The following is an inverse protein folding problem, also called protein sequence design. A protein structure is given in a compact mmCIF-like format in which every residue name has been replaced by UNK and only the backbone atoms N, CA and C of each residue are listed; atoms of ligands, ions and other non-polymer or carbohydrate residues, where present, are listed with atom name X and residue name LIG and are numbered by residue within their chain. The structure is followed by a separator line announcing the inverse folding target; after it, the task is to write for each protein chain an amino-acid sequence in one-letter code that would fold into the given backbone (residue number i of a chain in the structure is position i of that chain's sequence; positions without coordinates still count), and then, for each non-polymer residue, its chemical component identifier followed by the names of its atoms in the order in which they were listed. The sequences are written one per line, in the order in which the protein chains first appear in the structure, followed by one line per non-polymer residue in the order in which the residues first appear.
data_IF_525008272999
#
_entry.id   IF_525008272999
#
_cell.length_a   1.000
_cell.length_b   1.000
_cell.length_c   1.000
_cell.angle_alpha   90.00
_cell.angle_beta   90.00
_cell.angle_gamma   90.00
#
_symmetry.space_group_name_H-M   'P 1'
#
loop_
_entity.id
_entity.type
_entity.pdbx_description
1 polymer ?
#
# COMPACT_ATOMS: atom_id res chain seq x y z
N UNK A 1 12.39 -13.70 -1.25
CA UNK A 1 11.18 -15.03 -2.02
C UNK A 1 11.12 -16.43 -1.32
N UNK A 2 12.52 -16.95 -1.41
CA UNK A 2 12.72 -18.63 -0.54
C UNK A 2 11.98 -18.53 0.92
N UNK A 3 12.14 -17.83 2.01
CA UNK A 3 10.64 -17.73 3.29
C UNK A 3 9.47 -17.70 2.55
N UNK A 4 9.16 -17.06 1.87
CA UNK A 4 7.94 -16.83 1.69
C UNK A 4 6.76 -18.39 0.68
N UNK A 5 7.86 -18.55 -0.33
CA UNK A 5 7.55 -20.04 -1.26
C UNK A 5 7.80 -21.05 0.33
N UNK A 6 8.86 -21.39 1.26
CA UNK A 6 8.76 -22.42 1.99
C UNK A 6 7.91 -22.38 3.33
N UNK A 7 7.44 -21.13 3.58
CA UNK A 7 6.52 -20.66 4.95
C UNK A 7 5.20 -20.28 4.11
N UNK A 8 4.51 -20.20 3.15
CA UNK A 8 3.06 -20.26 3.21
C UNK A 8 2.11 -20.40 3.78
N UNK A 9 1.73 -21.66 4.02
CA UNK A 9 1.09 -22.33 5.49
C UNK A 9 1.09 -21.63 6.81
N UNK A 10 2.13 -21.06 7.41
CA UNK A 10 2.58 -20.30 8.30
C UNK A 10 1.79 -18.73 8.04
N UNK A 11 2.46 -18.22 6.79
CA UNK A 11 2.24 -16.44 6.38
C UNK A 11 0.91 -16.35 6.77
N UNK A 12 0.18 -17.89 5.73
CA UNK A 12 -1.31 -17.57 5.82
C UNK A 12 -2.05 -17.69 6.73
N UNK A 13 -1.92 -18.25 7.79
CA UNK A 13 -2.46 -18.75 9.53
C UNK A 13 -1.95 -17.03 9.85
N UNK A 14 -1.16 -16.90 9.95
CA UNK A 14 -0.75 -15.87 10.73
C UNK A 14 -1.22 -14.41 10.32
N UNK A 15 -1.26 -14.16 9.02
CA UNK A 15 -2.02 -13.29 8.36
C UNK A 15 -3.81 -13.18 8.75
N UNK A 16 -4.50 -14.61 8.24
CA UNK A 16 -5.64 -14.65 8.70
C UNK A 16 -5.73 -14.41 9.88
N UNK A 17 -5.21 -14.48 11.24
CA UNK A 17 -5.15 -14.29 12.58
C UNK A 17 -5.11 -12.12 13.34
N UNK A 18 -4.07 -11.79 11.91
CA UNK A 18 -3.70 -10.95 12.28
C UNK A 18 -5.23 -9.97 11.64
N UNK A 19 -5.72 -10.19 10.56
CA UNK A 19 -6.69 -9.52 10.27
C UNK A 19 -7.86 -9.77 11.23
N UNK A 20 -8.66 -11.09 11.53
CA UNK A 20 -9.34 -11.26 12.47
C UNK A 20 -9.48 -10.97 13.74
N UNK A 21 -7.62 -10.19 14.47
CA UNK A 21 -7.48 -9.64 15.54
C UNK A 21 -8.02 -8.50 15.31
N UNK A 22 -7.88 -7.53 14.40
CA UNK A 22 -8.04 -6.05 14.25
C UNK A 22 -9.58 -5.91 14.47
N UNK A 23 -10.56 -6.94 14.13
CA UNK A 23 -11.79 -6.73 14.54
C UNK A 23 -12.34 -7.52 15.58
N UNK A 24 -11.58 -8.01 16.27
CA UNK A 24 -12.08 -9.23 17.20
C UNK A 24 -12.10 -8.33 18.80
N UNK A 25 -14.20 -8.59 19.05
CA UNK A 25 -14.55 -7.75 20.00
C UNK A 25 -14.89 -6.31 19.86
N UNK A 26 -15.24 -6.28 18.33
CA UNK A 26 -16.15 -4.94 17.64
C UNK A 26 -17.26 -5.99 17.54
N UNK A 27 -18.42 -5.20 17.34
CA UNK A 27 -20.20 -5.28 17.11
C UNK A 27 -20.37 -5.87 15.87
N UNK A 28 -19.78 -5.29 15.28
CA UNK A 28 -19.61 -5.84 13.58
C UNK A 28 -18.48 -6.75 13.15
N UNK A 29 -17.67 -7.07 13.84
CA UNK A 29 -16.64 -7.74 13.52
C UNK A 29 -15.85 -7.68 12.07
N UNK A 30 -15.97 -8.03 11.22
CA UNK A 30 -14.92 -7.98 9.96
C UNK A 30 -15.59 -7.35 9.20
N UNK A 31 -16.90 -6.95 8.94
CA UNK A 31 -17.99 -5.50 8.29
C UNK A 31 -17.08 -4.27 8.12
N UNK A 32 -16.47 -3.89 9.58
CA UNK A 32 -15.85 -3.22 9.26
C UNK A 32 -14.68 -2.72 8.40
N UNK A 33 -14.08 -4.21 7.92
CA UNK A 33 -13.46 -4.09 6.75
C UNK A 33 -13.89 -3.19 5.33
N UNK A 34 -15.13 -3.45 4.91
CA UNK A 34 -16.16 -2.74 3.98
C UNK A 34 -16.27 -1.53 4.89
N UNK A 35 -17.01 -1.69 5.64
CA UNK A 35 -17.61 -0.29 6.18
C UNK A 35 -16.29 0.72 6.17
N UNK A 36 -15.33 0.93 6.80
CA UNK A 36 -14.51 1.85 6.39
C UNK A 36 -14.11 2.29 5.31
N UNK A 37 -13.52 1.72 4.17
CA UNK A 37 -13.68 2.47 2.36
C UNK A 37 -14.95 3.11 2.15
N UNK A 38 -16.34 2.39 2.81
CA UNK A 38 -17.25 2.67 2.14
C UNK A 38 -18.04 4.05 2.72
N UNK A 39 -17.65 4.34 4.01
CA UNK A 39 -17.53 5.93 5.11
C UNK A 39 -16.86 6.52 4.31
N UNK A 40 -15.47 6.28 4.20
CA UNK A 40 -14.37 7.66 3.40
C UNK A 40 -14.74 7.61 2.19
N UNK A 41 -14.95 6.71 0.75
CA UNK A 41 -15.29 7.13 -0.46
C UNK A 41 -16.46 7.94 -0.47
N UNK A 42 -17.61 7.88 0.92
CA UNK A 42 -18.56 8.32 0.62
C UNK A 42 -18.52 9.92 0.78
N UNK A 43 -17.67 10.35 2.05
CA UNK A 43 -17.13 11.56 2.41
C UNK A 43 -16.36 12.58 1.51
N UNK A 44 -15.43 11.48 0.54
CA UNK A 44 -14.99 12.69 -0.22
C UNK A 44 -15.89 12.70 -1.34
N UNK A 45 -16.92 11.41 -1.65
CA UNK A 45 -17.77 12.08 -2.84
C UNK A 45 -18.74 13.31 -2.65
N UNK A 46 -19.14 13.63 -0.62
CA UNK A 46 -19.71 14.65 -0.68
C UNK A 46 -18.72 15.99 -0.85
N UNK A 47 -18.07 15.42 -0.19
CA UNK A 47 -16.70 16.89 0.07
C UNK A 47 -16.24 17.17 -1.25
N UNK A 48 -15.50 16.18 -2.10
CA UNK A 48 -14.93 16.70 -3.64
C UNK A 48 -16.13 16.99 -4.72
N UNK A 49 -16.69 15.98 -4.56
CA UNK A 49 -17.98 16.01 -5.72
C UNK A 49 -18.81 16.74 -5.39
N UNK A 50 -19.87 16.88 -4.72
CA UNK A 50 -20.87 18.02 -4.25
C UNK A 50 -20.31 19.19 -3.35
N UNK A 51 -19.54 19.57 -2.64
CA UNK A 51 -19.29 21.11 -2.19
C UNK A 51 -18.35 21.19 -2.94
N UNK A 52 -17.36 20.76 -3.15
CA UNK A 52 -15.87 21.70 -3.91
C UNK A 52 -16.21 21.40 -5.50
N UNK A 53 -17.06 20.46 -5.41
CA UNK A 53 -17.81 19.99 -7.40
C UNK A 53 -15.66 19.82 -7.99
N UNK A 54 -15.37 19.81 -7.89
CA UNK A 54 -13.69 19.29 -8.29
C UNK A 54 -14.25 18.62 -9.34
N UNK A 55 -13.32 18.97 -10.66
CA UNK A 55 -13.11 18.36 -11.75
C UNK A 55 -11.42 17.48 -11.60
N UNK A 56 -11.41 16.80 -12.64
CA UNK A 56 -9.83 16.17 -12.72
C UNK A 56 -9.55 16.37 -14.48
N UNK A 57 -8.75 17.97 -14.49
CA UNK A 57 -8.44 18.64 -15.36
C UNK A 57 -9.24 19.35 -16.38
N UNK A 58 -9.28 19.71 -17.26
CA UNK A 58 -10.08 20.90 -18.00
C UNK A 58 -11.14 20.09 -18.37
N UNK A 59 -11.48 18.50 -19.05
CA UNK A 59 -11.70 18.44 -19.98
C UNK A 59 -12.60 16.72 -19.68
N UNK A 60 -12.42 15.91 -18.67
CA UNK A 60 -12.52 14.70 -18.30
C UNK A 60 -14.53 14.78 -17.73
N UNK A 61 -14.77 13.73 -18.35
CA UNK A 61 -16.46 13.72 -18.11
C UNK A 61 -16.52 12.47 -16.28
N UNK A 62 -15.01 12.25 -16.59
CA UNK A 62 -14.99 11.42 -15.21
C UNK A 62 -15.28 12.03 -13.69
N UNK A 63 -15.76 10.87 -13.04
CA UNK A 63 -15.72 11.35 -11.69
C UNK A 63 -14.65 11.63 -10.92
N UNK A 64 -14.34 12.60 -10.42
CA UNK A 64 -12.94 13.07 -9.55
C UNK A 64 -12.91 12.46 -8.38
N UNK A 65 -14.53 11.87 -7.75
CA UNK A 65 -13.84 11.43 -6.60
C UNK A 65 -13.55 9.59 -6.91
N UNK A 66 -14.02 8.84 -8.20
CA UNK A 66 -13.15 7.57 -7.57
C UNK A 66 -11.69 7.67 -8.65
N UNK A 67 -11.78 8.83 -9.70
CA UNK A 67 -9.80 8.61 -9.88
C UNK A 67 -9.38 9.33 -8.33
N UNK A 68 -9.38 10.17 -7.58
CA UNK A 68 -8.91 10.33 -6.12
C UNK A 68 -8.80 8.72 -5.56
N UNK A 69 -10.10 8.21 -5.12
CA UNK A 69 -9.93 6.91 -4.55
C UNK A 69 -8.87 5.80 -5.12
N UNK A 70 -8.81 5.65 -6.01
CA UNK A 70 -7.73 4.82 -6.81
C UNK A 70 -6.21 5.37 -6.43
N UNK A 71 -5.89 6.62 -5.96
CA UNK A 71 -4.84 6.83 -5.48
C UNK A 71 -4.59 6.57 -3.63
N UNK A 72 -5.82 6.82 -3.22
CA UNK A 72 -5.83 6.88 -1.93
C UNK A 72 -5.95 5.06 -1.16
N UNK A 73 -6.19 4.19 -1.72
CA UNK A 73 -6.46 2.50 -2.04
C UNK A 73 -4.70 2.28 -2.23
N UNK A 74 -4.54 2.94 -3.21
CA UNK A 74 -2.77 2.44 -3.47
C UNK A 74 -1.82 3.11 -2.04
N UNK A 75 -2.14 4.30 -1.62
CA UNK A 75 -1.47 4.72 -0.22
C UNK A 75 -1.82 4.03 0.60
N UNK A 76 -2.96 4.01 0.80
CA UNK A 76 -3.54 3.38 1.73
C UNK A 76 -2.74 1.88 1.72
N UNK A 77 -2.23 1.60 1.05
CA UNK A 77 -1.85 -0.34 0.88
C UNK A 77 -0.68 0.24 1.62
N UNK A 78 0.30 1.23 1.11
CA UNK A 78 1.62 1.75 1.43
C UNK A 78 1.74 1.84 3.11
N UNK A 79 1.19 2.61 2.95
CA UNK A 79 0.87 3.53 4.35
C UNK A 79 0.48 2.35 5.64
N UNK A 80 -0.28 1.27 5.45
CA UNK A 80 -0.48 0.56 6.34
C UNK A 80 0.77 -0.35 6.72
N UNK A 81 1.52 -0.61 5.39
CA UNK A 81 2.53 -1.56 5.75
C UNK A 81 3.72 -0.84 6.56
N UNK A 82 3.68 0.43 5.89
CA UNK A 82 5.10 1.02 6.66
C UNK A 82 4.88 1.43 7.93
N UNK A 83 3.49 1.64 8.34
CA UNK A 83 3.14 2.06 9.68
C UNK A 83 3.58 1.58 10.50
N UNK A 84 2.91 0.04 10.20
CA UNK A 84 3.31 -1.47 11.16
C UNK A 84 4.59 -1.52 11.10
N UNK A 85 5.53 -1.24 10.21
CA UNK A 85 6.61 -1.49 9.85
C UNK A 85 8.03 -1.70 11.00
N UNK A 86 7.56 -0.37 11.68
CA UNK A 86 8.85 -0.02 12.80
C UNK A 86 8.21 -1.15 14.19
N UNK A 87 7.29 -1.16 14.43
CA UNK A 87 7.18 -2.04 15.69
C UNK A 87 6.34 -3.60 15.55
N UNK A 88 6.79 -4.29 14.12
CA UNK A 88 6.43 -5.70 13.76
C UNK A 88 7.41 -6.20 14.76
N UNK A 89 8.60 -6.39 15.19
CA UNK A 89 9.33 -7.46 16.08
C UNK A 89 9.20 -7.07 17.50
N UNK A 90 9.22 -5.53 17.35
CA UNK A 90 8.42 -4.99 19.02
C UNK A 90 7.01 -5.81 19.95
N UNK A 91 6.12 -5.77 19.08
CA UNK A 91 5.02 -6.59 19.81
C UNK A 91 5.08 -8.11 19.32
N UNK A 92 6.06 -8.28 18.94
CA UNK A 92 6.28 -9.85 18.56
C UNK A 92 7.56 -10.56 19.00
N UNK A 93 7.90 -9.77 20.60
CA UNK A 93 9.49 -10.17 21.09
C UNK A 93 9.12 -11.61 21.62
N UNK A 94 8.32 -12.95 21.29
CA UNK A 94 7.93 -14.35 21.72
C UNK A 94 8.28 -14.89 20.45
N UNK A 95 8.51 -14.25 19.41
CA UNK A 95 8.63 -14.63 18.26
C UNK A 95 10.08 -14.70 17.91
N UNK A 96 11.16 -12.96 18.31
CA UNK A 96 11.95 -12.95 17.60
C UNK A 96 13.03 -14.55 19.09
N UNK A 97 12.54 -14.12 20.21
CA UNK A 97 13.19 -15.41 21.39
C UNK A 97 12.75 -16.96 20.52
N UNK A 98 12.41 -16.94 19.42
CA UNK A 98 12.11 -18.72 19.13
C UNK A 98 13.77 -18.79 18.27
N UNK A 99 14.20 -19.57 18.33
CA UNK A 99 15.56 -19.40 16.91
C UNK A 99 15.20 -20.54 15.92
N UNK A 100 14.15 -20.93 15.96
CA UNK A 100 13.97 -21.41 14.67
C UNK A 100 12.63 -20.54 13.46
N UNK A 101 11.93 -19.49 13.95
CA UNK A 101 10.86 -19.23 13.37
C UNK A 101 12.00 -18.14 12.14
N UNK A 102 11.13 -17.79 11.21
CA UNK A 102 11.38 -17.00 10.13
C UNK A 102 10.80 -15.75 10.51
N UNK A 103 11.83 -14.72 10.98
CA UNK A 103 11.31 -13.58 11.04
C UNK A 103 10.96 -13.00 10.02
N UNK A 104 11.34 -13.22 8.63
CA UNK A 104 11.08 -12.34 7.72
C UNK A 104 9.77 -12.64 7.28
N UNK A 105 8.92 -13.66 7.54
CA UNK A 105 7.81 -14.02 7.69
C UNK A 105 6.95 -12.78 8.29
N UNK A 106 7.22 -12.49 9.36
CA UNK A 106 6.21 -11.06 10.13
C UNK A 106 6.00 -9.80 8.96
N UNK A 107 7.14 -9.73 8.41
CA UNK A 107 6.65 -8.75 7.60
C UNK A 107 5.76 -8.91 5.86
N UNK A 108 5.71 -10.05 5.83
CA UNK A 108 5.06 -10.88 4.87
C UNK A 108 3.80 -10.95 5.13
N UNK A 109 3.53 -11.44 6.36
CA UNK A 109 2.21 -11.15 7.63
C UNK A 109 1.49 -9.87 7.42
N UNK A 110 2.30 -9.02 7.49
CA UNK A 110 1.85 -7.04 7.57
C UNK A 110 1.04 -6.65 6.31
N UNK A 111 2.28 -7.19 5.01
CA UNK A 111 1.96 -6.84 3.73
C UNK A 111 0.43 -7.70 3.45
N UNK A 112 0.60 -8.99 3.41
CA UNK A 112 -0.59 -9.51 3.26
C UNK A 112 -1.90 -9.24 4.10
N UNK A 113 -1.80 -8.86 5.16
CA UNK A 113 -2.89 -7.70 6.04
C UNK A 113 -3.05 -6.72 5.36
N UNK A 114 -2.31 -6.02 4.77
CA UNK A 114 -2.48 -4.49 4.53
C UNK A 114 -3.10 -4.87 2.58
N UNK A 115 -3.07 -5.73 2.03
CA UNK A 115 -3.48 -6.62 0.87
C UNK A 115 -4.87 -6.58 0.62
N UNK A 116 -5.15 -7.45 2.14
CA UNK A 116 -6.52 -7.56 2.18
C UNK A 116 -7.34 -6.66 2.55
N UNK A 117 -6.81 -5.02 3.56
CA UNK A 117 -7.73 -4.06 2.94
C UNK A 117 -7.57 -3.58 1.92
N UNK A 118 -6.79 -3.65 0.96
CA UNK A 118 -6.36 -2.70 -0.16
C UNK A 118 -7.62 -3.73 -1.19
N UNK A 119 -7.92 -4.79 -1.10
CA UNK A 119 -8.89 -5.56 -1.74
C UNK A 119 -10.52 -5.54 -1.22
N UNK A 120 -10.53 -5.36 -0.13
CA UNK A 120 -11.58 -4.75 0.15
C UNK A 120 -11.92 -3.70 -0.09
N UNK A 121 -11.06 -2.68 0.04
CA UNK A 121 -11.27 -1.42 -0.77
C UNK A 121 -11.82 -1.14 -2.38
N UNK A 122 -11.01 -2.07 -3.16
CA UNK A 122 -10.78 -2.63 -4.32
C UNK A 122 -12.76 -2.99 -4.85
N UNK A 123 -13.11 -3.57 -3.76
CA UNK A 123 -14.54 -4.33 -4.00
C UNK A 123 -15.51 -2.96 -3.56
N UNK A 124 -15.28 -2.14 -2.63
CA UNK A 124 -15.82 -1.17 -2.58
C UNK A 124 -16.01 0.23 -4.09
N UNK A 125 -14.82 0.35 -4.27
CA UNK A 125 -14.47 0.93 -5.54
C UNK A 125 -15.18 0.43 -6.69
N UNK A 126 -15.66 -0.64 -6.91
CA UNK A 126 -16.48 -2.00 -8.03
C UNK A 126 -17.83 -1.45 -7.56
N UNK A 127 -18.42 -1.33 -6.59
CA UNK A 127 -19.55 -0.86 -6.05
C UNK A 127 -19.77 0.27 -6.10
N UNK A 128 -18.91 1.63 -6.12
CA UNK A 128 -18.86 2.70 -6.72
C UNK A 128 -19.22 2.75 -7.87
N UNK A 129 -18.53 2.38 -9.13
CA UNK A 129 -18.55 2.41 -10.13
C UNK A 129 -19.82 1.60 -10.72
N UNK A 130 -20.77 0.87 -10.43
CA UNK A 130 -21.84 0.65 -10.33
C UNK A 130 -23.03 1.66 -10.01
N UNK A 131 -22.44 2.04 -8.87
CA UNK A 131 -23.73 3.35 -8.55
C UNK A 131 -23.59 4.62 -9.62
N UNK A 132 -22.40 4.46 -9.50
CA UNK A 132 -22.15 5.98 -10.35
C UNK A 132 -22.27 6.36 -11.88
N UNK A 133 -22.56 4.93 -12.04
CA UNK A 133 -22.43 4.53 -13.77
C UNK A 133 -21.46 4.69 -14.23
N UNK A 134 -20.18 4.67 -13.97
CA UNK A 134 -19.42 4.90 -14.23
C UNK A 134 -18.21 3.77 -15.06
N UNK A 135 -18.51 3.54 -16.07
CA UNK A 135 -17.62 2.26 -17.42
C UNK A 135 -16.69 1.91 -16.50
N UNK A 136 -16.03 0.75 -16.25
CA UNK A 136 -14.72 0.32 -15.83
C UNK A 136 -14.23 -0.53 -17.02
N UNK A 137 -13.40 -0.69 -17.63
CA UNK A 137 -12.44 -1.06 -18.38
C UNK A 137 -12.14 -2.31 -18.55
N UNK A 138 -12.40 -3.28 -19.48
CA UNK A 138 -11.78 -4.63 -19.33
C UNK A 138 -10.18 -4.51 -18.87
N UNK A 139 -9.28 -3.99 -19.15
CA UNK A 139 -8.03 -3.47 -18.79
C UNK A 139 -8.27 -3.69 -17.54
N UNK A 140 -9.32 -3.53 -16.38
CA UNK A 140 -8.80 -3.70 -15.17
C UNK A 140 -8.56 -4.70 -14.60
N UNK A 141 -8.68 -5.79 -15.73
CA UNK A 141 -7.94 -7.30 -14.83
C UNK A 141 -6.29 -7.49 -14.95
N UNK A 142 -5.93 -6.27 -15.57
CA UNK A 142 -4.51 -6.29 -15.46
C UNK A 142 -4.29 -5.62 -13.72
N UNK A 143 -5.36 -5.21 -12.91
CA UNK A 143 -4.92 -4.43 -12.04
C UNK A 143 -4.19 -4.97 -10.69
N UNK A 144 -4.39 -6.38 -10.43
CA UNK A 144 -3.24 -7.19 -10.12
C UNK A 144 -2.00 -7.36 -9.89
N UNK A 145 -1.57 -7.38 -12.05
CA UNK A 145 -0.46 -7.31 -12.22
C UNK A 145 0.36 -6.03 -11.80
N UNK A 146 -0.51 -4.69 -12.14
CA UNK A 146 0.42 -3.68 -11.83
C UNK A 146 0.55 -3.43 -10.71
N UNK A 147 -0.20 -3.74 -9.74
CA UNK A 147 0.08 -3.88 -7.99
C UNK A 147 1.40 -4.20 -7.47
N UNK A 148 1.78 -5.65 -8.03
CA UNK A 148 2.73 -6.80 -7.64
C UNK A 148 4.01 -5.58 -7.58
N UNK A 149 5.08 -4.88 -8.30
CA UNK A 149 6.00 -4.54 -7.75
C UNK A 149 6.07 -3.46 -6.61
N UNK A 150 5.08 -3.15 -6.39
CA UNK A 150 4.32 -2.10 -5.47
C UNK A 150 4.41 -3.00 -3.98
N UNK A 151 3.95 -4.06 -3.86
CA UNK A 151 3.71 -5.16 -2.79
C UNK A 151 5.17 -6.07 -2.44
N UNK A 152 5.69 -5.89 -3.68
CA UNK A 152 7.67 -5.93 -3.40
C UNK A 152 8.53 -4.74 -2.63
N UNK A 153 7.73 -3.83 -3.26
CA UNK A 153 8.83 -2.87 -2.89
C UNK A 153 8.23 -2.31 -1.43
N UNK A 154 6.97 -2.86 -0.81
CA UNK A 154 6.08 -2.39 0.11
C UNK A 154 7.09 -3.35 1.44
N UNK A 155 7.14 -4.84 1.19
CA UNK A 155 7.76 -5.66 1.56
C UNK A 155 8.86 -5.12 1.89
N UNK A 156 10.13 -4.41 1.15
CA UNK A 156 11.49 -4.59 1.19
C UNK A 156 11.63 -3.21 2.16
N UNK A 157 10.82 -2.20 2.07
CA UNK A 157 10.71 -1.25 2.81
C UNK A 157 10.45 -1.75 4.13
N UNK A 158 9.38 -2.32 4.38
CA UNK A 158 9.15 -2.91 5.40
C UNK A 158 9.89 -3.66 6.07
N UNK A 159 10.74 -4.39 5.52
CA UNK A 159 11.95 -5.56 6.15
C UNK A 159 12.97 -4.58 6.76
N UNK A 160 13.48 -3.47 5.78
CA UNK A 160 14.22 -2.43 6.65
C UNK A 160 13.99 -1.70 7.46
N UNK A 161 12.38 -0.99 7.68
CA UNK A 161 12.47 -0.42 8.75
C UNK A 161 12.15 -1.35 9.74
N UNK A 162 11.51 -2.45 10.13
CA UNK A 162 11.32 -3.04 10.93
C UNK A 162 12.53 -3.22 11.47
N UNK A 163 13.51 -4.25 11.16
CA UNK A 163 14.97 -4.10 11.26
C UNK A 163 15.40 -3.02 11.97
N UNK A 164 15.18 -1.68 11.41
CA UNK A 164 15.57 -0.39 12.15
C UNK A 164 14.77 -0.21 13.81
N UNK A 165 13.51 -0.49 13.58
CA UNK A 165 12.92 0.17 15.17
C UNK A 165 13.02 -0.82 16.34
N UNK A 166 13.90 -1.92 15.89
CA UNK A 166 14.33 -2.91 16.90
C UNK A 166 15.33 -1.89 17.81
N UNK A 167 16.41 -1.25 17.00
CA UNK A 167 17.23 -0.33 17.44
C UNK A 167 17.04 1.12 18.26
N UNK A 168 16.18 1.49 17.41
CA UNK A 168 15.58 3.09 17.31
C UNK A 168 13.93 2.93 17.15
N UNK A 169 13.81 3.56 18.69
CA UNK A 169 12.31 3.77 19.08
C UNK A 169 11.31 4.80 18.04
N UNK A 170 12.22 5.56 17.92
CA UNK A 170 11.69 7.11 17.44
C UNK A 170 11.28 7.06 15.86
N UNK A 171 11.71 5.93 14.99
CA UNK A 171 11.79 5.58 13.81
C UNK A 171 10.21 5.53 13.32
N UNK A 172 9.42 5.60 14.09
CA UNK A 172 7.75 5.42 13.69
C UNK A 172 7.16 6.78 13.47
N UNK A 173 8.31 7.72 14.39
CA UNK A 173 7.76 9.28 13.94
C UNK A 173 8.46 9.93 13.24
N UNK A 174 9.13 9.29 12.38
CA UNK A 174 9.95 9.69 10.99
C UNK A 174 8.84 9.27 9.58
N UNK A 175 8.52 7.48 9.96
CA UNK A 175 7.67 7.01 9.27
C UNK A 175 6.59 7.81 8.80
N UNK A 176 5.94 8.20 9.81
CA UNK A 176 4.56 8.89 10.22
C UNK A 176 4.56 9.99 9.20
N UNK A 177 5.43 10.89 9.48
CA UNK A 177 5.98 12.02 8.64
C UNK A 177 6.02 11.52 6.93
N UNK A 178 6.91 10.75 6.75
CA UNK A 178 7.42 10.05 5.45
C UNK A 178 5.93 10.16 4.57
N UNK A 179 5.04 8.95 5.46
CA UNK A 179 3.82 8.47 4.81
C UNK A 179 2.96 9.54 4.33
N UNK A 180 2.67 10.99 5.46
CA UNK A 180 2.29 12.35 5.01
C UNK A 180 2.66 12.85 3.66
N UNK A 181 3.99 12.77 3.64
CA UNK A 181 4.91 13.39 2.28
C UNK A 181 4.43 12.96 0.96
N UNK A 182 4.35 11.07 1.49
CA UNK A 182 4.10 10.27 -0.02
C UNK A 182 1.92 10.67 -0.66
N UNK A 183 1.64 10.94 0.36
CA UNK A 183 0.47 11.29 0.37
C UNK A 183 0.20 12.54 -0.60
N UNK A 184 1.08 13.86 0.06
CA UNK A 184 0.85 15.11 -1.06
C UNK A 184 1.40 15.13 -1.97
N UNK A 185 2.55 14.76 -2.11
CA UNK A 185 4.01 14.35 -3.03
C UNK A 185 3.42 13.41 -4.03
N UNK A 186 2.21 12.63 -4.36
CA UNK A 186 1.64 11.92 -5.01
C UNK A 186 0.64 12.16 -6.18
N UNK A 187 0.34 12.27 -7.01
CA UNK A 187 -1.01 12.59 -8.11
C UNK A 187 -2.47 11.97 -7.06
N UNK A 188 -2.17 12.12 -6.42
CA UNK A 188 -3.57 11.82 -5.74
C UNK A 188 -5.09 12.39 -5.57
N UNK A 189 -4.72 14.11 -5.50
CA UNK A 189 -5.98 14.69 -5.06
C UNK A 189 -5.63 15.69 -6.52
N UNK A 190 -4.46 16.32 -6.88
CA UNK A 190 -3.97 16.48 -8.22
C UNK A 190 -3.70 16.31 -9.87
N UNK A 191 -3.84 16.13 -10.54
CA UNK A 191 -3.37 15.79 -11.95
C UNK A 191 -1.88 16.17 -12.06
N UNK A 192 -1.39 15.22 -12.43
CA UNK A 192 0.26 15.68 -13.00
C UNK A 192 0.22 16.77 -13.77
N UNK A 193 -0.25 16.81 -14.32
CA UNK A 193 -0.13 18.49 -15.44
C UNK A 193 -0.39 19.50 -14.73
N UNK A 194 -0.81 19.38 -13.67
CA UNK A 194 -1.16 20.47 -12.62
C UNK A 194 -0.46 20.96 -11.78
N UNK A 195 0.94 20.54 -12.42
CA UNK A 195 1.94 20.87 -11.72
C UNK A 195 2.96 21.24 -12.33
N UNK A 196 3.75 22.39 -11.99
CA UNK A 196 4.44 23.31 -13.03
C UNK A 196 5.53 22.82 -13.17
N UNK A 197 6.18 22.34 -14.57
CA UNK A 197 6.96 21.52 -14.92
C UNK A 197 8.40 21.31 -13.79
N UNK A 198 9.09 22.50 -13.43
CA UNK A 198 9.71 22.20 -12.99
C UNK A 198 9.76 21.29 -11.70
N UNK A 199 8.73 21.12 -10.79
CA UNK A 199 8.56 20.59 -9.48
C UNK A 199 8.05 19.25 -10.39
N UNK A 200 7.69 18.41 -10.96
CA UNK A 200 6.85 17.53 -11.55
C UNK A 200 8.07 16.04 -11.37
N UNK A 201 9.50 16.59 -11.57
CA UNK A 201 10.27 15.15 -10.98
C UNK A 201 10.38 15.05 -9.77
N UNK A 202 9.83 16.04 -8.71
CA UNK A 202 9.88 15.27 -7.28
C UNK A 202 8.55 14.74 -7.05
N UNK A 203 7.41 14.46 -7.88
CA UNK A 203 6.27 13.70 -7.63
C UNK A 203 6.81 12.09 -8.48
N UNK A 204 7.63 12.74 -9.48
CA UNK A 204 8.01 11.16 -10.13
C UNK A 204 9.04 10.56 -9.26
N UNK A 205 9.77 10.70 -8.29
CA UNK A 205 10.37 9.81 -7.17
C UNK A 205 9.35 9.73 -6.58
N UNK A 206 8.46 9.70 -6.22
CA UNK A 206 7.82 9.21 -5.49
C UNK A 206 7.61 7.85 -5.97
N UNK A 207 7.43 6.96 -5.30
CA UNK A 207 6.80 5.42 -5.54
C UNK A 207 5.60 5.30 -5.69
N UNK A 208 4.36 6.10 -5.09
CA UNK A 208 3.60 5.71 -5.49
C UNK A 208 2.91 6.04 -6.99
N UNK A 209 3.56 7.68 -7.72
CA UNK A 209 3.05 7.85 -8.60
C UNK A 209 2.91 7.38 -10.00
N UNK A 210 3.66 6.38 -10.61
CA UNK A 210 3.87 5.69 -11.27
C UNK A 210 3.14 4.43 -10.98
N UNK A 211 2.46 3.83 -9.96
CA UNK A 211 1.62 3.04 -9.71
C UNK A 211 0.25 3.28 -9.79
N UNK A 212 0.03 4.83 -9.12
CA UNK A 212 -1.14 5.41 -9.30
C UNK A 212 -2.10 5.61 -10.37
N UNK A 213 -0.81 5.80 -11.54
CA UNK A 213 -1.55 6.48 -12.39
C UNK A 213 -1.47 5.02 -13.67
N UNK A 214 -0.91 4.20 -13.33
CA UNK A 214 -1.32 2.52 -14.08
C UNK A 214 -2.34 2.37 -14.03
N UNK A 215 -2.49 2.43 -12.51
CA UNK A 215 -3.86 2.00 -12.01
C UNK A 215 -4.83 2.67 -12.50
N UNK A 216 -5.01 4.23 -12.77
CA UNK A 216 -6.01 4.60 -13.51
C UNK A 216 -6.02 4.41 -14.96
N UNK A 217 -5.20 3.86 -15.70
CA UNK A 217 -4.90 3.95 -16.49
C UNK A 217 -5.93 2.62 -17.00
N UNK A 218 -5.35 1.54 -16.06
CA UNK A 218 -5.95 0.46 -16.87
C UNK A 218 -7.61 0.35 -16.32
N UNK A 219 -7.87 0.70 -15.12
CA UNK A 219 -9.28 0.71 -14.43
C UNK A 219 -10.12 1.69 -14.79
N UNK A 220 -9.56 2.73 -14.85
CA UNK A 220 -10.81 4.20 -15.54
C UNK A 220 -10.57 4.44 -17.46
N UNK A 221 -9.34 4.50 -17.64
CA UNK A 221 -8.85 4.96 -18.93
C UNK A 221 -8.60 3.97 -19.72
N UNK A 222 -9.00 2.60 -19.56
CA UNK A 222 -9.15 1.39 -20.48
C UNK A 222 -7.41 1.57 -21.30
N UNK A 223 -6.53 2.02 -21.11
CA UNK A 223 -5.54 2.84 -21.37
C UNK A 223 -4.07 1.22 -20.90
N UNK A 224 -3.28 0.86 -21.83
CA UNK A 224 -2.05 0.58 -21.09
C UNK A 224 -0.90 1.03 -20.68
N UNK A 225 -0.68 0.82 -19.30
CA UNK A 225 0.79 1.74 -18.54
C UNK A 225 1.61 1.31 -19.52
N UNK A 226 2.80 2.65 -19.05
CA UNK A 226 3.96 2.17 -19.84
C UNK A 226 4.74 1.18 -19.47
N UNK A 227 5.16 0.24 -20.63
CA UNK A 227 5.70 -1.39 -20.19
C UNK A 227 7.52 -0.84 -19.81
N UNK A 228 8.13 0.29 -19.95
CA UNK A 228 9.35 0.80 -20.00
C UNK A 228 8.98 0.98 -18.51
N UNK A 229 8.27 2.22 -17.92
CA UNK A 229 7.99 2.44 -17.02
C UNK A 229 7.49 1.33 -15.90
N UNK A 230 7.13 0.19 -15.82
CA UNK A 230 6.57 -0.86 -15.12
C UNK A 230 7.86 -1.81 -15.00
N UNK A 231 8.97 -2.12 -16.08
CA UNK A 231 10.66 -2.81 -16.01
C UNK A 231 11.31 -1.96 -15.04
N UNK A 232 10.95 -0.57 -15.29
CA UNK A 232 12.42 0.20 -14.11
C UNK A 232 11.32 0.00 -12.73
N UNK A 233 10.07 -0.02 -12.81
CA UNK A 233 9.80 0.32 -11.15
C UNK A 233 10.05 -1.23 -10.49
N UNK A 234 10.17 -2.59 -11.43
CA UNK A 234 10.33 -4.04 -11.03
C UNK A 234 11.81 -3.85 -10.27
N UNK A 235 12.69 -3.00 -11.86
CA UNK A 235 13.93 -2.96 -11.12
C UNK A 235 14.22 -2.60 -10.19
N UNK A 236 14.00 -1.98 -9.78
CA UNK A 236 14.13 -0.76 -8.46
C UNK A 236 13.35 -1.58 -7.14
N UNK A 237 12.07 -2.06 -7.74
CA UNK A 237 12.00 -2.88 -6.01
C UNK A 237 12.77 -4.51 -5.86
N UNK A 238 12.75 -5.19 -6.78
CA UNK A 238 13.84 -5.99 -6.57
C UNK A 238 15.29 -5.38 -6.42
N UNK A 239 16.14 -4.30 -6.85
CA UNK A 239 17.16 -3.97 -6.02
C UNK A 239 16.81 -3.77 -4.57
N UNK A 240 15.92 -2.65 -4.14
CA UNK A 240 15.62 -3.16 -2.82
C UNK A 240 15.07 -3.87 -2.22
N UNK A 241 14.60 -5.05 -2.61
CA UNK A 241 14.45 -6.11 -1.62
C UNK A 241 16.04 -6.91 -1.43
N UNK A 242 16.67 -7.13 -2.56
CA UNK A 242 18.32 -7.82 -1.99
C UNK A 242 18.85 -6.85 -1.49
N UNK A 243 18.62 -5.34 -1.04
CA UNK A 243 19.43 -4.93 -0.75
C UNK A 243 19.38 -4.80 0.90
N UNK A 244 17.56 -5.06 1.08
CA UNK A 244 16.93 -5.10 2.74
C UNK A 244 17.29 -6.46 2.96
N UNK A 245 17.09 -7.21 2.02
CA UNK A 245 17.18 -9.19 2.47
C UNK A 245 18.95 -9.46 3.21
N UNK A 246 19.41 -8.33 2.20
CA UNK A 246 21.17 -8.36 3.32
C UNK A 246 21.54 -7.54 4.07
N UNK A 247 20.88 -6.93 3.97
CA UNK A 247 20.74 -5.65 5.76
C UNK A 247 20.62 -6.64 6.71
N UNK A 248 18.73 -6.81 6.31
CA UNK A 248 18.09 -7.83 7.28
C UNK A 248 19.19 -8.53 7.94
N UNK A 249 19.76 -9.69 6.88
CA UNK A 249 20.42 -11.11 7.34
C UNK A 249 21.50 -10.48 8.92
N UNK A 250 22.27 -9.36 8.09
CA UNK A 250 22.99 -8.97 9.37
C UNK A 250 22.61 -8.43 10.79
N UNK A 251 21.78 -8.02 10.99
CA UNK A 251 21.17 -6.80 11.39
C UNK A 251 20.33 -7.78 12.27
N UNK A 252 19.38 -9.27 11.86
CA UNK A 252 18.73 -9.63 12.83
C UNK A 252 19.43 -10.78 13.86
N UNK A 253 21.00 -10.66 14.00
CA UNK A 253 21.82 -11.61 14.81
C UNK A 253 21.39 -10.93 16.28
N UNK A 254 21.61 -9.18 16.16
CA UNK A 254 21.39 -8.50 17.99
C UNK A 254 19.77 -8.30 18.10
N UNK A 255 19.09 -9.17 17.57
CA UNK A 255 17.87 -8.45 17.53
C UNK A 255 17.11 -9.38 19.19
N UNK A 256 17.16 -10.35 19.55
CA UNK A 256 17.63 -11.15 20.94
C UNK A 256 18.25 -10.47 22.12
N UNK A 257 19.28 -9.57 22.16
CA UNK A 257 20.35 -8.98 23.15
C UNK A 257 19.39 -7.80 22.94
N UNK A 258 18.86 -7.36 22.55
CA UNK A 258 18.11 -5.36 22.47
C UNK A 258 16.98 -5.95 22.75
N UNK A 259 15.72 -7.10 22.47
CA UNK A 259 14.58 -7.28 22.55
C UNK A 259 14.13 -8.02 23.95
#
# INVERSE_FOLDING_TARGET
MKTLLKNTGLIFNLTKRDVESRYRGTSLGIVWSLLNPVIMLSIYSFIFGFVFKAKWGLTTTENYTLIMFTGLLTHGFIAECLGKATTIYVYNVSYVKKVLFPLESLCWVSVFGALFQFFMGCIVFAIFCVLLKQPVSLMALLAPIVILPLVLLSYSISLFLSSLGVYIRDMGQVVSVIIALMLFMSPIFYPITAVPEQYRMLIYINPLTFIVEALRDVVLYGKLFSLEGYALYWGISIMLYVLAITWFKKVKRGFADVL
#
